data_IF_985401573289
#
_entry.id   IF_985401573289
#
_cell.length_a   1.000
_cell.length_b   1.000
_cell.length_c   1.000
_cell.angle_alpha   90.00
_cell.angle_beta   90.00
_cell.angle_gamma   90.00
#
_symmetry.space_group_name_H-M   'P 1'
#
loop_
_entity.id
_entity.type
_entity.pdbx_description
1 polymer ?
#
# COMPACT_ATOMS: atom_id res chain seq x y z
N UNK A 1 -14.03 -50.62 30.14
CA UNK A 1 -14.10 -49.17 29.46
C UNK A 1 -13.75 -47.77 29.60
N UNK A 2 -12.87 -47.77 29.33
CA UNK A 2 -11.74 -46.64 29.56
C UNK A 2 -12.12 -45.71 28.61
N UNK A 3 -12.29 -44.52 28.19
CA UNK A 3 -12.87 -43.55 27.35
C UNK A 3 -11.48 -42.67 27.22
N UNK A 4 -10.81 -43.07 26.34
CA UNK A 4 -9.11 -41.71 26.09
C UNK A 4 -10.26 -40.41 25.51
N UNK A 5 -10.23 -39.43 26.37
CA UNK A 5 -10.51 -38.22 25.93
C UNK A 5 -9.23 -37.72 24.57
N UNK A 6 -9.48 -37.97 22.92
CA UNK A 6 -8.33 -36.72 22.97
C UNK A 6 -8.79 -35.23 22.64
N UNK A 7 -7.97 -34.56 23.19
CA UNK A 7 -7.83 -33.03 23.29
C UNK A 7 -6.91 -33.07 22.32
N UNK A 8 -7.59 -32.63 20.99
CA UNK A 8 -6.87 -32.12 19.86
C UNK A 8 -6.56 -30.64 20.26
N UNK A 9 -5.33 -30.36 20.61
CA UNK A 9 -4.87 -29.32 20.89
C UNK A 9 -5.00 -28.46 19.84
N UNK A 10 -6.28 -27.51 18.74
CA UNK A 10 -5.84 -26.93 17.36
C UNK A 10 -4.78 -25.85 17.68
N UNK A 11 -3.55 -25.77 17.52
CA UNK A 11 -2.98 -24.51 17.27
C UNK A 11 -3.51 -23.62 16.19
N UNK A 12 -3.76 -22.59 16.19
CA UNK A 12 -4.16 -21.39 15.68
C UNK A 12 -3.31 -21.08 15.15
N UNK A 13 -2.72 -21.21 13.52
CA UNK A 13 -1.64 -20.74 12.79
C UNK A 13 -2.39 -19.28 12.95
N UNK A 14 -1.71 -18.70 13.41
CA UNK A 14 -1.82 -17.21 13.03
C UNK A 14 -1.58 -16.73 11.64
N UNK A 15 -2.40 -16.74 10.62
CA UNK A 15 -2.01 -16.48 8.99
C UNK A 15 -1.63 -15.56 8.65
N UNK A 16 -0.01 -15.69 8.49
CA UNK A 16 0.89 -14.11 7.87
C UNK A 16 0.36 -13.21 7.12
N UNK A 17 0.01 -12.02 7.09
CA UNK A 17 -0.32 -10.67 6.32
C UNK A 17 0.11 -11.21 5.14
N UNK A 18 -0.73 -11.17 4.10
CA UNK A 18 -0.29 -11.04 2.71
C UNK A 18 0.55 -9.94 2.33
N UNK A 19 1.88 -9.91 1.33
CA UNK A 19 2.41 -9.28 0.98
C UNK A 19 1.70 -8.36 0.23
N UNK A 20 2.07 -6.80 0.75
CA UNK A 20 1.39 -5.56 -0.06
C UNK A 20 2.47 -5.24 -0.87
N UNK A 21 3.77 -4.98 -0.62
CA UNK A 21 4.85 -4.48 -1.50
C UNK A 21 6.04 -4.37 -1.33
N UNK A 22 6.98 -3.65 -2.26
CA UNK A 22 8.43 -3.81 -1.63
C UNK A 22 8.74 -2.29 -1.73
N UNK A 23 10.03 -1.89 -0.94
CA UNK A 23 10.59 -0.85 -1.27
C UNK A 23 11.51 -0.77 -1.75
N UNK A 24 11.42 0.28 -2.89
CA UNK A 24 11.89 0.51 -4.13
C UNK A 24 13.06 1.50 -3.97
N UNK A 25 12.79 2.20 -3.21
CA UNK A 25 13.83 3.80 -3.19
C UNK A 25 13.57 4.32 -1.49
N UNK A 26 14.58 4.63 -1.05
CA UNK A 26 14.94 5.45 0.25
C UNK A 26 15.76 6.61 0.00
N UNK A 27 15.39 7.68 0.42
CA UNK A 27 16.43 8.60 0.98
C UNK A 27 16.00 8.83 2.46
N UNK A 28 17.15 9.53 3.20
CA UNK A 28 16.86 9.66 4.63
C UNK A 28 16.92 8.57 5.30
N UNK A 29 16.68 8.19 6.51
CA UNK A 29 15.90 6.93 7.61
C UNK A 29 14.66 7.26 7.52
N UNK A 30 14.24 6.37 7.09
CA UNK A 30 12.57 6.02 7.10
C UNK A 30 12.59 4.68 8.17
N UNK A 31 11.36 4.80 8.96
CA UNK A 31 10.87 3.79 9.76
C UNK A 31 10.00 3.15 9.24
N UNK A 32 9.41 1.68 9.69
CA UNK A 32 8.49 0.72 9.75
C UNK A 32 8.11 0.15 10.86
N UNK A 33 6.75 0.10 10.93
CA UNK A 33 6.00 -0.94 12.08
C UNK A 33 5.33 -1.77 11.31
N UNK A 34 5.55 -3.13 11.85
CA UNK A 34 4.91 -4.25 11.70
C UNK A 34 3.35 -4.11 11.98
N UNK A 35 2.45 -4.75 11.48
CA UNK A 35 1.21 -4.25 11.98
C UNK A 35 0.51 -4.80 13.27
N UNK A 36 1.36 -5.94 14.00
CA UNK A 36 1.30 -6.58 15.36
C UNK A 36 2.20 -5.52 16.09
N UNK A 37 3.28 -5.52 15.66
CA UNK A 37 4.52 -4.96 16.47
C UNK A 37 4.14 -3.41 17.07
N UNK A 38 4.93 -3.11 18.19
CA UNK A 38 4.21 -2.33 18.91
C UNK A 38 5.44 -1.25 18.47
N UNK A 39 6.65 -0.86 17.78
CA UNK A 39 7.76 -0.39 17.68
C UNK A 39 7.94 -0.54 16.02
N UNK A 40 8.78 1.12 15.99
CA UNK A 40 9.07 1.19 14.87
C UNK A 40 10.09 0.76 15.03
N UNK A 41 10.83 0.26 13.56
CA UNK A 41 12.41 -0.11 13.34
C UNK A 41 12.71 0.58 12.08
N UNK A 42 14.58 0.78 11.52
CA UNK A 42 14.55 1.45 10.58
C UNK A 42 13.92 0.54 8.81
N UNK A 43 13.85 1.34 8.15
CA UNK A 43 13.54 0.60 7.10
C UNK A 43 13.90 0.13 5.95
N UNK A 44 14.49 -0.82 5.60
CA UNK A 44 15.68 -0.95 4.31
C UNK A 44 14.84 -0.83 2.73
N UNK A 45 16.13 -0.98 1.97
CA UNK A 45 15.95 -1.00 0.12
C UNK A 45 15.22 -2.61 0.41
N UNK A 46 14.59 -2.81 -0.81
CA UNK A 46 14.11 -4.49 -0.90
C UNK A 46 13.03 -4.67 0.52
N UNK A 47 13.09 -4.30 1.56
CA UNK A 47 12.12 -4.79 2.52
C UNK A 47 10.61 -4.85 1.94
N UNK A 48 10.37 -6.15 2.42
CA UNK A 48 8.88 -6.10 2.07
C UNK A 48 7.93 -5.58 3.61
N UNK A 49 7.38 -5.38 2.46
CA UNK A 49 6.13 -4.67 3.07
C UNK A 49 4.45 -5.52 3.10
N UNK A 50 3.93 -5.84 4.41
CA UNK A 50 2.83 -6.99 4.28
C UNK A 50 0.97 -5.82 4.37
N UNK A 51 0.39 -6.49 4.66
CA UNK A 51 -0.62 -5.76 4.60
C UNK A 51 -1.02 -5.38 6.15
N UNK A 52 -1.62 -4.20 6.71
CA UNK A 52 -1.49 -3.40 8.29
C UNK A 52 -0.03 -3.35 8.26
N UNK A 53 1.23 -3.35 7.90
CA UNK A 53 2.71 -2.43 8.00
C UNK A 53 2.29 -1.20 7.72
N UNK A 54 2.97 -0.03 8.68
CA UNK A 54 2.51 1.25 8.63
C UNK A 54 4.67 1.46 8.36
N UNK A 55 4.50 2.26 7.25
CA UNK A 55 5.92 3.03 7.39
C UNK A 55 5.15 4.72 7.63
N UNK A 56 6.47 5.09 8.13
CA UNK A 56 6.83 6.64 8.15
C UNK A 56 8.40 7.26 8.17
N UNK A 57 8.08 8.74 7.68
CA UNK A 57 9.07 9.41 6.84
C UNK A 57 9.53 10.70 8.11
N UNK A 58 10.14 11.32 8.27
CA UNK A 58 11.07 12.61 8.85
C UNK A 58 11.44 13.62 8.25
N UNK A 59 11.60 14.62 8.52
CA UNK A 59 12.56 15.57 7.90
C UNK A 59 13.48 15.17 6.39
N UNK A 60 13.58 15.44 5.75
CA UNK A 60 14.54 15.08 4.41
C UNK A 60 14.74 13.23 4.20
N UNK A 61 13.36 12.88 4.62
CA UNK A 61 12.93 11.53 4.17
C UNK A 61 12.14 10.74 3.63
N UNK A 62 12.45 10.00 2.60
CA UNK A 62 11.24 9.85 1.42
C UNK A 62 11.45 7.91 1.22
N UNK A 63 10.49 7.71 0.68
CA UNK A 63 10.25 6.48 0.28
C UNK A 63 9.43 5.85 -0.44
N UNK A 64 10.13 5.04 -1.62
CA UNK A 64 9.33 4.72 -2.89
C UNK A 64 8.88 3.37 -2.71
N UNK A 65 7.39 2.80 -2.55
CA UNK A 65 7.06 1.88 -2.39
C UNK A 65 6.55 1.09 -3.98
N UNK A 66 7.20 -0.29 -4.67
CA UNK A 66 6.20 -1.01 -5.85
C UNK A 66 4.94 -1.88 -4.89
N UNK A 67 3.90 -1.92 -5.44
CA UNK A 67 2.75 -2.90 -5.43
C UNK A 67 2.92 -3.94 -5.75
N UNK A 68 2.33 -5.44 -5.01
CA UNK A 68 1.73 -6.31 -5.88
C UNK A 68 0.51 -6.55 -6.88
N UNK A 69 0.03 -4.87 -6.99
CA UNK A 69 -1.20 -4.68 -7.92
C UNK A 69 -0.32 -3.87 -9.20
N UNK A 70 0.79 -3.33 -9.31
CA UNK A 70 1.29 -2.54 -10.07
C UNK A 70 1.07 -0.93 -9.90
N UNK A 71 1.52 -0.59 -8.78
CA UNK A 71 1.26 0.58 -8.40
C UNK A 71 2.52 0.89 -7.67
N UNK A 72 2.90 2.15 -7.94
CA UNK A 72 4.13 2.91 -7.75
C UNK A 72 3.36 4.37 -6.08
N UNK A 73 3.62 4.01 -5.03
CA UNK A 73 4.07 5.21 -4.12
C UNK A 73 5.18 5.38 -3.59
N UNK A 74 5.25 6.97 -3.55
CA UNK A 74 6.57 7.80 -3.03
C UNK A 74 5.83 8.78 -2.17
N UNK A 75 6.55 8.41 -0.84
CA UNK A 75 5.97 9.03 0.31
C UNK A 75 7.26 10.32 0.95
N UNK A 76 6.46 11.03 0.59
CA UNK A 76 7.22 12.39 1.14
C UNK A 76 7.34 12.84 2.66
N UNK A 77 8.47 13.69 2.73
CA UNK A 77 8.91 13.38 4.28
C UNK A 77 7.70 14.17 5.20
N UNK A 78 7.91 13.77 6.81
CA UNK A 78 6.74 14.15 7.51
C UNK A 78 5.25 13.18 7.61
N UNK A 79 5.64 12.01 6.74
CA UNK A 79 4.48 11.15 6.29
C UNK A 79 4.09 9.63 6.97
N UNK A 80 3.08 9.46 7.07
CA UNK A 80 2.98 8.04 7.63
C UNK A 80 1.48 7.47 7.04
N UNK A 81 1.83 6.26 6.43
CA UNK A 81 1.27 5.51 5.43
C UNK A 81 0.89 4.19 6.49
N UNK A 82 -0.45 3.50 6.07
CA UNK A 82 -0.57 2.25 6.39
C UNK A 82 -0.81 1.68 5.20
N UNK A 83 0.09 0.34 4.93
CA UNK A 83 -0.67 -0.38 3.12
C UNK A 83 -1.91 -1.74 4.04
N UNK A 84 -2.65 -0.78 3.53
CA UNK A 84 -4.08 -1.74 3.33
C UNK A 84 -4.53 -2.76 2.74
N UNK A 85 -3.96 -2.81 1.54
CA UNK A 85 -4.20 -3.69 0.38
C UNK A 85 -3.11 -3.42 -0.76
N UNK A 86 -2.32 -4.73 -0.81
CA UNK A 86 -1.02 -4.64 -1.87
C UNK A 86 -1.73 -4.83 -3.41
N UNK A 87 -3.26 -5.37 -3.45
CA UNK A 87 -3.54 -5.10 -5.00
C UNK A 87 -4.37 -6.35 -4.93
N UNK A 88 -3.92 -6.72 -6.39
CA UNK A 88 -4.39 -7.74 -7.24
C UNK A 88 -6.05 -7.94 -7.28
N UNK A 89 -6.60 -9.17 -6.46
CA UNK A 89 -8.10 -8.83 -6.72
C UNK A 89 -9.22 -7.76 -6.23
N UNK A 90 -8.38 -7.13 -5.12
CA UNK A 90 -8.91 -5.58 -5.16
C UNK A 90 -7.76 -4.73 -5.38
N UNK A 91 -8.42 -2.98 -5.60
CA UNK A 91 -7.33 -2.26 -5.43
C UNK A 91 -6.39 -1.88 -4.79
N UNK A 92 -5.03 -1.83 -5.54
CA UNK A 92 -4.21 -1.43 -4.10
C UNK A 92 -4.33 -0.18 -3.49
N UNK A 93 -4.82 -0.28 -1.77
CA UNK A 93 -5.04 0.53 -0.69
C UNK A 93 -4.18 0.76 0.22
N UNK A 94 -3.86 2.32 0.43
CA UNK A 94 -3.17 2.78 1.44
C UNK A 94 -3.86 4.07 2.30
N UNK A 95 -3.67 4.21 3.52
CA UNK A 95 -4.39 5.06 4.46
C UNK A 95 -3.33 6.08 4.98
N UNK A 96 -3.50 6.96 5.46
CA UNK A 96 -3.33 7.98 6.06
C UNK A 96 -3.90 9.38 6.70
N UNK A 97 -3.35 9.49 7.96
CA UNK A 97 -3.69 10.33 8.62
C UNK A 97 -3.61 11.78 8.66
N UNK A 98 -2.18 11.73 7.85
CA UNK A 98 -1.22 12.73 7.75
C UNK A 98 -0.25 12.35 6.64
N UNK A 99 0.12 13.19 5.70
CA UNK A 99 1.46 12.86 5.01
C UNK A 99 1.22 13.20 3.24
N UNK A 100 2.13 13.34 2.96
CA UNK A 100 1.52 13.83 1.31
C UNK A 100 2.42 12.48 0.16
N UNK A 101 1.73 12.18 -0.59
CA UNK A 101 2.12 11.09 -1.53
C UNK A 101 1.97 11.29 -2.46
N UNK A 102 2.96 10.75 -3.92
CA UNK A 102 2.74 10.65 -5.00
C UNK A 102 2.06 9.59 -5.28
N UNK A 103 1.69 9.13 -6.74
CA UNK A 103 0.99 7.86 -7.41
C UNK A 103 1.57 7.52 -8.24
N UNK A 104 1.72 6.24 -8.77
CA UNK A 104 1.85 6.29 -10.43
C UNK A 104 1.24 4.78 -10.75
N UNK A 105 0.73 4.48 -11.93
CA UNK A 105 0.52 2.90 -11.95
C UNK A 105 2.06 3.22 -13.03
N UNK A 106 2.76 1.37 -12.47
CA UNK A 106 3.83 1.20 -13.27
C UNK A 106 3.35 -0.26 -14.51
N UNK A 107 1.96 -1.00 -13.99
CA UNK A 107 1.11 -1.93 -14.97
C UNK A 107 0.11 -2.33 -14.29
N UNK A 108 -0.55 -2.81 -14.90
CA UNK A 108 -1.87 -3.37 -14.57
C UNK A 108 -3.44 -2.05 -14.39
N UNK A 109 -4.13 -2.66 -13.48
CA UNK A 109 -5.68 -1.99 -14.35
C UNK A 109 -6.06 -1.53 -12.96
N UNK A 110 -5.33 -1.98 -12.08
CA UNK A 110 -6.15 -2.04 -10.56
C UNK A 110 -6.62 -0.50 -9.92
N UNK A 111 -5.89 0.20 -10.32
CA UNK A 111 -5.58 1.64 -9.34
C UNK A 111 -4.65 1.70 -8.28
N UNK A 112 -4.88 2.66 -7.43
CA UNK A 112 -4.69 2.43 -6.22
C UNK A 112 -5.39 3.90 -5.63
N UNK A 113 -6.05 3.80 -4.37
CA UNK A 113 -6.72 4.11 -3.39
C UNK A 113 -5.62 4.90 -2.06
N UNK A 114 -5.85 6.25 -2.26
CA UNK A 114 -4.97 6.31 -0.87
C UNK A 114 -6.22 7.12 0.04
N UNK A 115 -6.71 6.73 1.05
CA UNK A 115 -7.48 6.73 1.91
C UNK A 115 -7.02 8.08 3.28
N UNK A 116 -8.04 8.56 2.90
CA UNK A 116 -7.56 10.09 4.54
C UNK A 116 -8.71 9.99 5.36
N UNK A 117 -8.82 10.83 6.48
CA UNK A 117 -10.41 10.92 7.40
C UNK A 117 -11.26 12.02 6.51
N UNK A 118 -10.43 12.50 5.72
CA UNK A 118 -11.16 13.55 4.95
C UNK A 118 -11.74 12.51 3.71
N UNK A 119 -11.59 12.33 2.50
CA UNK A 119 -11.76 11.60 1.27
C UNK A 119 -11.09 10.16 1.28
N UNK A 120 -11.36 9.73 0.23
CA UNK A 120 -10.72 8.71 -0.61
C UNK A 120 -10.24 9.42 -2.24
N UNK A 121 -8.96 9.15 -2.26
CA UNK A 121 -8.24 9.52 -3.60
C UNK A 121 -8.01 8.42 -4.24
N UNK A 122 -9.38 8.07 -5.43
CA UNK A 122 -8.99 6.68 -6.20
C UNK A 122 -8.37 7.11 -7.43
N UNK A 123 -7.15 6.80 -8.05
CA UNK A 123 -6.63 7.29 -8.99
C UNK A 123 -6.72 5.54 -9.74
N UNK A 124 -7.18 5.87 -10.72
CA UNK A 124 -7.20 5.24 -12.03
C UNK A 124 -6.42 5.77 -13.35
N UNK A 125 -5.18 5.17 -13.37
CA UNK A 125 -4.42 5.54 -14.60
C UNK A 125 -3.39 6.67 -13.75
N UNK A 126 -2.20 7.13 -13.78
CA UNK A 126 -1.10 7.49 -13.79
C UNK A 126 -0.48 8.25 -12.84
N UNK A 127 -0.59 9.56 -12.75
CA UNK A 127 0.05 10.57 -12.09
C UNK A 127 -0.72 11.06 -10.63
N UNK A 128 -0.97 11.20 -9.98
CA UNK A 128 -1.32 12.11 -9.31
C UNK A 128 -0.51 11.99 -7.63
N UNK A 129 -0.86 13.23 -6.92
CA UNK A 129 0.06 13.62 -5.44
C UNK A 129 -1.58 13.82 -4.73
N UNK A 130 -1.32 13.06 -3.58
CA UNK A 130 -2.78 13.64 -2.45
C UNK A 130 -1.55 13.96 -1.15
N UNK A 131 -2.21 15.04 -0.88
CA UNK A 131 -1.77 15.79 -0.03
C UNK A 131 -2.67 15.34 1.15
N UNK A 132 -2.59 14.96 2.62
CA UNK A 132 -3.49 15.20 4.18
C UNK A 132 -2.50 15.88 4.60
N UNK A 133 -2.64 17.43 5.00
CA UNK A 133 -1.91 18.15 5.86
C UNK A 133 -2.61 18.37 6.89
N UNK A 134 -2.12 19.31 7.81
CA UNK A 134 -3.23 20.25 8.90
C UNK A 134 -3.97 20.70 8.23
N UNK A 135 -4.06 20.99 7.31
CA UNK A 135 -5.38 21.66 6.33
C UNK A 135 -5.96 20.67 5.95
N UNK A 136 -7.20 21.32 5.11
CA UNK A 136 -7.59 20.24 3.60
C UNK A 136 -6.91 19.52 3.18
N UNK A 137 -7.63 18.28 3.00
CA UNK A 137 -6.93 17.33 2.08
C UNK A 137 -6.78 18.12 0.81
N UNK A 138 -5.52 17.62 -0.12
CA UNK A 138 -5.39 18.31 -1.66
C UNK A 138 -4.93 17.30 -2.74
N UNK A 139 -6.11 17.05 -3.20
CA UNK A 139 -5.27 16.29 -4.29
C UNK A 139 -5.53 16.85 -6.10
N UNK A 140 -3.64 16.29 -6.43
CA UNK A 140 -3.78 16.95 -7.96
C UNK A 140 -3.04 15.88 -8.80
N UNK A 141 -3.52 16.19 -9.87
CA UNK A 141 -3.65 15.32 -10.95
C UNK A 141 -3.11 15.59 -12.22
N UNK A 142 -1.60 14.94 -12.56
CA UNK A 142 -0.45 15.32 -13.39
C UNK A 142 -0.76 14.47 -14.53
N UNK A 143 -1.51 13.24 -14.56
CA UNK A 143 -1.75 12.22 -16.11
C UNK A 143 -3.04 11.75 -15.10
N UNK A 144 -3.84 11.08 -16.38
CA UNK A 144 -4.46 10.38 -16.21
C UNK A 144 -6.08 11.06 -15.65
N UNK A 145 -6.44 10.34 -14.47
CA UNK A 145 -8.13 10.57 -13.85
C UNK A 145 -7.83 9.95 -12.49
N UNK A 146 -8.75 10.89 -11.50
CA UNK A 146 -8.88 10.56 -10.07
C UNK A 146 -10.39 11.22 -9.74
N UNK A 147 -11.26 9.66 -8.93
CA UNK A 147 -12.19 10.43 -8.37
C UNK A 147 -11.79 10.58 -6.97
N UNK A 148 -12.13 11.47 -6.11
CA UNK A 148 -12.12 12.42 -4.70
C UNK A 148 -13.45 11.57 -4.48
N UNK A 149 -13.90 10.60 -3.26
CA UNK A 149 -15.11 10.50 -2.86
C UNK A 149 -14.79 10.45 -1.29
N UNK A 150 -16.13 11.18 -0.82
CA UNK A 150 -16.86 10.73 0.86
C UNK A 150 -17.81 11.06 0.62
N UNK A 151 -18.60 10.93 2.23
CA UNK A 151 -19.95 10.61 2.06
C UNK A 151 -20.91 11.31 1.68
N UNK A 152 -20.16 12.73 1.69
CA UNK A 152 -20.48 14.25 1.32
C UNK A 152 -21.06 14.07 -0.40
N UNK A 153 -20.17 13.58 -1.31
CA UNK A 153 -19.71 14.02 -2.85
C UNK A 153 -18.92 12.78 -3.11
N UNK A 154 -18.85 13.43 -4.32
CA UNK A 154 -17.80 12.76 -5.19
C UNK A 154 -17.12 13.78 -6.57
N UNK A 155 -15.87 14.36 -6.67
CA UNK A 155 -15.37 15.34 -7.26
C UNK A 155 -14.50 14.30 -8.26
N UNK A 156 -15.04 13.92 -9.38
CA UNK A 156 -13.75 13.94 -10.61
C UNK A 156 -12.77 14.44 -11.24
N UNK A 157 -11.58 14.13 -11.66
CA UNK A 157 -10.27 14.98 -11.57
C UNK A 157 -9.71 14.51 -13.37
N UNK A 158 -9.52 15.02 -14.00
CA UNK A 158 -8.24 14.81 -15.24
C UNK A 158 -7.12 15.50 -14.63
N UNK A 159 -5.81 15.19 -15.67
CA UNK A 159 -4.92 15.63 -15.95
C UNK A 159 -5.25 17.41 -16.19
N UNK A 160 -3.97 17.77 -15.14
CA UNK A 160 -4.26 19.65 -15.04
C UNK A 160 -5.29 19.80 -14.38
N UNK A 161 -5.51 19.02 -13.30
CA UNK A 161 -6.91 19.45 -12.38
C UNK A 161 -6.44 19.21 -10.98
N UNK A 162 -6.74 19.97 -9.93
CA UNK A 162 -6.86 19.67 -8.72
C UNK A 162 -8.06 19.75 -8.00
N UNK A 163 -8.43 19.47 -6.78
CA UNK A 163 -9.60 19.61 -5.78
C UNK A 163 -8.94 19.84 -4.16
N UNK A 164 -9.76 20.13 -3.57
CA UNK A 164 -9.84 20.31 -1.57
C UNK A 164 -10.69 20.10 -1.35
N UNK A 165 -10.49 18.93 0.13
CA UNK A 165 -11.53 18.79 0.55
C UNK A 165 -11.57 19.08 1.78
N UNK A 166 -12.24 19.89 2.43
CA UNK A 166 -11.69 20.54 3.75
C UNK A 166 -11.88 19.24 5.32
N UNK A 167 -12.52 18.47 4.83
CA UNK A 167 -12.64 17.70 5.99
C UNK A 167 -13.98 16.91 5.80
N UNK A 168 -13.65 15.36 6.08
CA UNK A 168 -15.39 14.28 6.46
C UNK A 168 -16.26 14.99 6.50
N UNK A 169 -17.01 16.39 6.49
CA UNK A 169 -18.13 16.56 6.58
C UNK A 169 -18.43 17.70 5.39
N UNK A 170 -17.55 17.56 4.63
CA UNK A 170 -17.84 18.43 3.55
C UNK A 170 -17.10 17.95 2.49
N UNK A 171 -18.25 18.37 1.18
CA UNK A 171 -18.11 17.38 -0.34
C UNK A 171 -16.98 17.71 -0.34
N UNK A 172 -16.07 17.19 -1.64
CA UNK A 172 -14.97 17.69 -2.08
C UNK A 172 -15.56 18.57 -3.14
N UNK A 173 -14.40 19.96 -2.90
CA UNK A 173 -14.46 21.20 -3.95
C UNK A 173 -14.70 20.87 -5.35
N UNK A 174 -15.14 21.70 -6.33
CA UNK A 174 -15.17 21.85 -7.26
C UNK A 174 -13.47 21.59 -8.29
N UNK A 175 -13.31 20.91 -9.19
CA UNK A 175 -12.24 20.29 -9.88
C UNK A 175 -11.95 21.78 -10.58
N UNK A 176 -10.74 22.50 -10.36
CA UNK A 176 -9.80 23.66 -10.70
C UNK A 176 -8.70 23.34 -11.50
N UNK A 177 -8.02 24.41 -13.00
CA UNK A 177 -6.80 23.75 -13.27
C UNK A 177 -6.11 23.98 -12.52
N UNK A 178 -4.93 23.18 -12.62
CA UNK A 178 -3.48 23.56 -11.80
C UNK A 178 -2.75 24.44 -12.64
N UNK A 179 -2.30 25.33 -11.86
CA UNK A 179 -1.38 26.60 -12.10
C UNK A 179 0.19 26.24 -12.43
N UNK A 180 0.77 26.46 -13.33
CA UNK A 180 2.25 26.22 -13.01
C UNK A 180 3.14 26.12 -11.64
N UNK A 181 2.61 26.23 -10.96
CA UNK A 181 3.10 26.83 -9.42
C UNK A 181 2.44 25.19 -8.64
N UNK A 182 1.28 24.99 -8.95
CA UNK A 182 0.72 23.74 -8.51
C UNK A 182 1.76 22.37 -8.66
N UNK A 183 2.42 22.37 -9.76
CA UNK A 183 3.29 21.04 -10.03
C UNK A 183 4.57 20.88 -9.27
N UNK A 184 4.66 20.13 -8.24
CA UNK A 184 5.35 19.08 -7.29
C UNK A 184 6.36 18.94 -8.38
N UNK A 185 7.79 18.70 -7.76
CA UNK A 185 8.67 18.00 -8.76
C UNK A 185 9.18 17.93 -7.16
N UNK A 186 9.49 16.91 -6.12
CA UNK A 186 10.17 16.09 -5.45
C UNK A 186 10.08 15.13 -5.81
N UNK A 187 9.09 14.21 -6.36
CA UNK A 187 8.73 12.96 -6.55
C UNK A 187 10.04 12.38 -7.35
N UNK A 188 10.59 13.38 -8.49
CA UNK A 188 11.44 13.07 -9.30
C UNK A 188 13.15 13.01 -8.63
N UNK A 189 13.22 13.24 -7.75
CA UNK A 189 14.23 13.24 -7.23
C UNK A 189 14.23 11.66 -5.97
N UNK A 190 13.39 10.91 -6.21
CA UNK A 190 13.33 9.82 -5.51
C UNK A 190 12.90 8.72 -6.63
N UNK A 191 14.45 8.30 -6.95
CA UNK A 191 14.64 7.34 -8.09
C UNK A 191 14.96 5.60 -8.13
N UNK A 192 14.15 4.69 -8.13
CA UNK A 192 13.91 3.23 -8.32
C UNK A 192 15.96 3.36 -8.73
N UNK A 193 16.48 2.67 -8.40
CA UNK A 193 18.22 1.63 -8.45
C UNK A 193 18.18 1.02 -9.46
N UNK A 194 16.93 -0.28 -8.99
CA UNK A 194 16.54 -1.20 -9.80
C UNK A 194 15.08 -2.00 -9.75
N UNK A 195 14.25 -1.27 -10.10
CA UNK A 195 13.03 -1.37 -10.03
C UNK A 195 12.53 -2.78 -10.35
N UNK A 196 13.31 -3.44 -11.48
CA UNK A 196 12.88 -4.45 -12.04
C UNK A 196 13.55 -5.60 -11.06
N UNK A 197 14.81 -5.65 -10.76
CA UNK A 197 15.07 -6.54 -9.49
C UNK A 197 14.02 -6.41 -8.56
N UNK A 198 14.15 -5.73 -7.92
CA UNK A 198 12.97 -5.28 -6.79
C UNK A 198 11.62 -5.71 -7.44
N UNK A 199 10.90 -5.71 -8.30
CA UNK A 199 9.49 -5.86 -9.09
C UNK A 199 9.78 -7.90 -9.19
N UNK A 200 11.00 -7.93 -9.33
CA UNK A 200 10.81 -9.71 -9.41
C UNK A 200 10.83 -10.45 -7.92
N UNK A 201 11.27 -9.76 -6.98
CA UNK A 201 11.61 -10.33 -5.87
C UNK A 201 10.34 -9.89 -5.13
N UNK A 202 9.43 -8.98 -5.62
CA UNK A 202 8.40 -8.86 -4.93
C UNK A 202 7.00 -9.53 -5.51
N UNK A 203 6.93 -10.31 -6.72
CA UNK A 203 5.82 -11.64 -7.07
C UNK A 203 6.79 -12.85 -6.65
N UNK A 204 8.43 -13.70 -6.20
CA UNK A 204 8.26 -14.22 -5.86
C UNK A 204 7.52 -14.20 -4.28
N UNK A 205 7.62 -13.13 -3.34
CA UNK A 205 7.40 -13.07 -2.01
C UNK A 205 5.85 -13.31 -2.51
N UNK A 206 5.12 -12.62 -3.17
CA UNK A 206 3.63 -12.36 -3.01
C UNK A 206 3.44 -14.04 -3.96
N UNK A 207 3.79 -14.80 -4.32
CA UNK A 207 3.74 -16.25 -4.99
C UNK A 207 3.72 -17.26 -3.45
N UNK A 208 5.07 -16.76 -2.85
CA UNK A 208 5.30 -17.57 -1.67
C UNK A 208 4.00 -17.29 -0.69
N UNK A 209 3.54 -16.05 -0.31
CA UNK A 209 2.54 -15.80 0.54
C UNK A 209 1.24 -16.81 0.33
N UNK A 210 1.10 -17.30 -0.96
CA UNK A 210 -0.15 -17.88 -0.95
C UNK A 210 0.06 -19.40 -1.44
N UNK A 211 1.59 -20.04 -0.83
CA UNK A 211 1.59 -21.31 -0.72
C UNK A 211 1.35 -21.44 0.55
N UNK A 212 0.28 -22.44 1.34
CA UNK A 212 0.85 -23.28 2.50
C UNK A 212 1.37 -24.37 1.83
N UNK A 213 2.32 -24.86 2.97
CA UNK A 213 2.81 -26.31 3.44
C UNK A 213 2.46 -26.31 4.55
N UNK A 214 1.72 -28.13 4.53
CA UNK A 214 1.47 -28.42 5.83
C UNK A 214 2.24 -30.01 5.77
N UNK A 215 2.83 -30.23 6.97
CA UNK A 215 3.39 -31.77 7.31
C UNK A 215 2.31 -32.21 7.74
N UNK A 216 2.02 -33.15 6.88
CA UNK A 216 1.16 -34.37 7.74
C UNK A 216 2.01 -35.75 7.93
N UNK A 217 1.80 -36.47 8.85
CA UNK A 217 2.02 -38.06 9.29
C UNK A 217 0.81 -38.59 8.53
N UNK A 218 1.06 -39.93 7.97
CA UNK A 218 0.39 -41.28 6.64
C UNK A 218 0.17 -42.27 8.30
N UNK A 219 -0.70 -42.78 7.92
CA UNK A 219 -0.83 -43.87 9.18
C UNK A 219 0.27 -44.70 9.48
N UNK A 220 1.00 -44.91 8.68
CA UNK A 220 2.00 -45.48 9.01
C UNK A 220 3.25 -44.55 9.38
N UNK A 221 2.96 -43.37 10.11
CA UNK A 221 3.60 -42.54 10.52
C UNK A 221 5.08 -41.74 9.69
N UNK A 222 4.84 -41.89 8.53
CA UNK A 222 5.75 -41.16 7.47
C UNK A 222 5.16 -39.99 7.60
N UNK A 223 6.24 -38.43 7.39
CA UNK A 223 6.37 -37.81 6.95
C UNK A 223 5.86 -36.93 5.83
N UNK A 224 4.73 -36.53 5.35
CA UNK A 224 4.66 -35.91 3.94
C UNK A 224 4.00 -34.60 4.25
N UNK A 225 4.80 -33.72 3.11
CA UNK A 225 4.67 -32.35 2.93
C UNK A 225 3.53 -32.65 2.07
N UNK A 226 2.56 -31.81 2.37
CA UNK A 226 1.37 -31.40 1.67
C UNK A 226 1.79 -29.55 1.05
N UNK A 227 1.74 -29.26 -0.25
CA UNK A 227 1.87 -28.17 -1.03
C UNK A 227 0.63 -27.94 -1.12
N UNK A 228 -0.16 -26.71 -0.84
CA UNK A 228 -1.67 -26.19 -1.40
C UNK A 228 -1.20 -24.75 -1.84
N UNK A 229 -1.39 -24.37 -3.44
CA UNK A 229 -1.50 -23.41 -3.81
C UNK A 229 -2.48 -22.29 -4.05
N UNK A 230 -2.94 -21.64 -3.55
CA UNK A 230 -4.37 -20.50 -3.39
C UNK A 230 -3.88 -19.49 -4.77
N UNK A 231 -5.15 -20.22 -5.99
CA UNK A 231 -5.06 -19.69 -7.04
C UNK A 231 -6.12 -18.00 -6.75
N UNK A 232 -5.63 -16.82 -7.58
CA UNK A 232 -6.38 -15.44 -7.42
C UNK A 232 -7.82 -16.13 -8.20
N UNK A 233 -8.56 -15.52 -7.63
CA UNK A 233 -9.76 -15.74 -8.54
C UNK A 233 -9.75 -14.45 -9.27
#
# INVERSE_FOLDING_TARGET
MLALLLIAAAAIAKAASPVAGVVISIEGKPEFKKNDAKAFKPLKLNEMLSEGDTVRTGAGTRVGVAFVGGAELRINENSSFKMESGGGAKPTSVFTEFGNAWTRLLHGKSGIQVRTPSAVAAVRGTEADVDQGAGPMTVKVYEGFVDVINPKGTTALRAGQQTSVAGAGSAPGAARAMSASDYGTWQNALKAKDINGSLKLLETAADKSRTLELEMKDKDGNKKKVRMHFEKK
#
